data_IF_586930937227
#
_entry.id   IF_586930937227
#
_cell.length_a   1.000
_cell.length_b   1.000
_cell.length_c   1.000
_cell.angle_alpha   90.00
_cell.angle_beta   90.00
_cell.angle_gamma   90.00
#
_symmetry.space_group_name_H-M   'P 1'
#
loop_
_entity.id
_entity.type
_entity.pdbx_description
1 polymer ?
#
# COMPACT_ATOMS: atom_id res chain seq x y z
N UNK A 1 -6.58 -10.35 12.68
CA UNK A 1 -5.43 -11.24 11.51
C UNK A 1 -5.75 -10.04 10.51
N UNK A 2 -4.50 -9.16 9.99
CA UNK A 2 -4.26 -7.95 9.23
C UNK A 2 -5.33 -7.75 8.25
N UNK A 3 -5.61 -9.31 7.08
CA UNK A 3 -6.43 -8.85 6.06
C UNK A 3 -8.13 -8.41 6.36
N UNK A 4 -8.28 -9.63 7.59
CA UNK A 4 -9.69 -8.56 8.20
C UNK A 4 -9.70 -7.31 8.13
N UNK A 5 -9.20 -6.81 8.89
CA UNK A 5 -9.16 -5.09 9.32
C UNK A 5 -8.56 -4.38 8.16
N UNK A 6 -7.93 -5.15 7.08
CA UNK A 6 -7.73 -4.17 6.00
C UNK A 6 -9.32 -3.82 5.00
N UNK A 7 -9.94 -5.31 5.04
CA UNK A 7 -11.38 -5.29 4.53
C UNK A 7 -11.99 -4.85 5.40
N UNK A 8 -12.57 -4.85 6.71
CA UNK A 8 -13.39 -4.05 7.13
C UNK A 8 -13.43 -2.78 7.02
N UNK A 9 -12.13 -1.67 6.91
CA UNK A 9 -12.06 -0.62 6.54
C UNK A 9 -12.27 -0.05 5.24
N UNK A 10 -11.52 -1.08 4.36
CA UNK A 10 -11.29 -0.74 3.00
C UNK A 10 -12.86 -0.75 1.73
N UNK A 11 -13.78 -1.77 2.53
CA UNK A 11 -14.54 -2.06 1.96
C UNK A 11 -15.64 -1.20 1.17
N UNK A 12 -16.50 -0.55 3.02
CA UNK A 12 -16.92 0.25 2.92
C UNK A 12 -16.83 1.87 1.69
N UNK A 13 -15.53 2.19 1.97
CA UNK A 13 -14.86 2.67 1.48
C UNK A 13 -14.58 2.87 -0.10
N UNK A 14 -14.65 1.79 -0.37
CA UNK A 14 -14.75 0.81 -2.01
C UNK A 14 -15.75 1.43 -2.82
N UNK A 15 -17.21 1.04 -1.62
CA UNK A 15 -18.54 0.84 -2.24
C UNK A 15 -18.59 2.90 -1.92
N UNK A 16 -18.45 3.69 -1.39
CA UNK A 16 -18.70 5.31 -1.48
C UNK A 16 -18.01 5.86 -2.73
N UNK A 17 -17.03 5.25 -3.93
CA UNK A 17 -16.60 6.29 -4.68
C UNK A 17 -16.70 5.44 -6.14
N UNK A 18 -16.13 6.26 -6.76
CA UNK A 18 -15.88 6.04 -8.36
C UNK A 18 -15.45 4.87 -8.66
N UNK A 19 -16.53 3.84 -9.43
CA UNK A 19 -16.24 2.34 -8.97
C UNK A 19 -15.39 1.92 -9.90
N UNK A 20 -14.43 2.07 -10.04
CA UNK A 20 -12.94 1.51 -10.46
C UNK A 20 -11.77 1.80 -9.69
N UNK A 21 -11.66 3.25 -9.61
CA UNK A 21 -10.47 3.50 -8.53
C UNK A 21 -10.47 3.36 -7.23
N UNK A 22 -11.52 2.94 -6.60
CA UNK A 22 -11.04 2.92 -4.40
C UNK A 22 -11.78 1.35 -4.91
N UNK A 23 -12.22 0.72 -5.77
CA UNK A 23 -11.68 -0.64 -5.94
C UNK A 23 -10.29 -1.60 -6.25
N UNK A 24 -9.70 -0.68 -7.20
CA UNK A 24 -8.16 -1.06 -7.39
C UNK A 24 -7.36 -0.72 -6.21
N UNK A 25 -7.67 0.54 -5.50
CA UNK A 25 -7.05 0.72 -4.18
C UNK A 25 -7.36 0.16 -2.98
N UNK A 26 -8.51 -0.79 -3.04
CA UNK A 26 -8.99 -1.77 -2.09
C UNK A 26 -8.00 -3.13 -2.32
N UNK A 27 -7.83 -3.67 -3.83
CA UNK A 27 -7.22 -4.69 -4.07
C UNK A 27 -5.93 -4.60 -3.96
N UNK A 28 -5.11 -3.15 -4.06
CA UNK A 28 -3.52 -2.72 -3.50
C UNK A 28 -3.68 -3.53 -2.73
N UNK A 29 -4.41 -2.48 -1.39
CA UNK A 29 -4.20 -2.53 0.09
C UNK A 29 -4.28 -3.76 0.46
N UNK A 30 -5.12 -4.75 0.25
CA UNK A 30 -5.23 -6.32 0.33
C UNK A 30 -4.14 -7.29 0.36
N UNK A 31 -3.56 -6.94 -1.24
CA UNK A 31 -2.19 -6.99 -1.48
C UNK A 31 -1.01 -6.95 -0.31
N UNK A 32 -0.63 -5.71 -0.18
CA UNK A 32 -0.27 -5.08 1.09
C UNK A 32 -0.72 -5.97 2.27
N UNK A 33 -1.58 -6.74 2.25
CA UNK A 33 -2.06 -7.05 3.94
C UNK A 33 -1.58 -8.13 3.88
N UNK A 34 -1.76 -9.27 2.70
CA UNK A 34 -1.40 -10.14 2.36
C UNK A 34 0.41 -11.00 2.57
N UNK A 35 0.98 -9.45 2.21
CA UNK A 35 1.87 -9.59 2.31
C UNK A 35 2.74 -9.60 3.74
N UNK A 36 2.24 -8.54 4.37
CA UNK A 36 2.01 -8.46 6.12
C UNK A 36 1.97 -9.34 6.96
N UNK A 37 1.02 -10.70 6.59
CA UNK A 37 0.34 -11.80 6.66
C UNK A 37 1.45 -12.82 6.54
N UNK A 38 2.09 -12.76 5.55
CA UNK A 38 3.16 -13.97 5.57
C UNK A 38 4.16 -13.47 6.09
N UNK A 39 4.90 -11.78 6.93
CA UNK A 39 5.91 -11.79 7.35
C UNK A 39 5.46 -11.84 9.06
N UNK A 40 4.47 -12.45 9.40
CA UNK A 40 3.94 -12.97 10.56
C UNK A 40 3.38 -11.82 11.04
N UNK A 41 2.93 -10.59 10.68
CA UNK A 41 2.21 -9.26 11.19
C UNK A 41 1.22 -9.51 10.94
N UNK A 42 0.27 -9.61 12.29
CA UNK A 42 -1.14 -9.32 12.63
C UNK A 42 -1.94 -8.48 12.84
N UNK A 43 -1.39 -7.58 12.86
CA UNK A 43 -2.11 -5.99 13.10
C UNK A 43 -2.05 -4.65 12.43
N UNK A 44 -2.61 -4.14 12.07
CA UNK A 44 -1.87 -2.71 11.07
C UNK A 44 -1.41 -2.31 12.25
N UNK A 45 -1.44 -1.71 13.57
CA UNK A 45 -0.75 -1.37 14.62
C UNK A 45 0.97 -1.10 14.71
N UNK A 46 1.84 -2.76 14.05
CA UNK A 46 2.41 -3.72 13.60
C UNK A 46 3.27 -2.73 12.36
N UNK A 47 2.08 -1.98 11.66
CA UNK A 47 2.67 -1.49 11.02
C UNK A 47 3.39 -0.18 10.36
N UNK A 48 4.98 -0.22 10.28
CA UNK A 48 5.27 0.79 10.32
C UNK A 48 6.12 1.28 9.06
N UNK A 49 7.13 1.72 9.20
CA UNK A 49 7.98 2.70 7.64
C UNK A 49 8.85 1.46 6.89
N UNK A 50 8.95 0.58 8.13
CA UNK A 50 9.92 -0.84 7.33
C UNK A 50 8.56 -1.55 6.42
N UNK A 51 7.93 -1.88 6.70
CA UNK A 51 6.77 -2.51 6.23
C UNK A 51 6.17 -1.95 4.91
N UNK A 52 5.79 -0.87 4.89
CA UNK A 52 5.84 -0.04 3.72
C UNK A 52 6.99 0.03 2.88
N UNK A 53 7.77 0.53 3.08
CA UNK A 53 9.20 0.17 1.99
C UNK A 53 9.59 -1.11 1.72
N UNK A 54 9.23 -2.11 2.32
CA UNK A 54 9.64 -3.14 2.23
C UNK A 54 8.95 -4.12 1.32
N UNK A 55 7.37 -3.49 1.40
CA UNK A 55 6.59 -4.16 0.09
C UNK A 55 6.87 -3.35 -1.07
N UNK A 56 6.71 -1.80 -0.83
CA UNK A 56 7.31 -1.26 -2.39
C UNK A 56 8.20 -1.51 -3.39
N UNK A 57 9.48 -1.97 -2.40
CA UNK A 57 10.57 -2.54 -2.76
C UNK A 57 10.49 -3.74 -3.44
N UNK A 58 10.20 -4.60 -2.61
CA UNK A 58 9.67 -5.70 -3.72
C UNK A 58 8.70 -5.52 -4.87
N UNK A 59 7.55 -5.10 -5.05
CA UNK A 59 6.95 -4.67 -6.43
C UNK A 59 8.13 -3.93 -7.36
N UNK A 60 8.95 -3.45 -6.67
CA UNK A 60 10.11 -2.70 -7.59
C UNK A 60 10.69 -4.05 -8.43
N UNK A 61 11.48 -5.05 -7.26
CA UNK A 61 12.85 -5.88 -7.00
C UNK A 61 12.08 -6.89 -8.39
N UNK A 62 10.25 -6.95 -8.20
CA UNK A 62 9.70 -8.10 -9.08
C UNK A 62 9.16 -7.23 -10.30
N UNK A 63 10.03 -6.67 -11.11
CA UNK A 63 10.06 -5.65 -12.12
C UNK A 63 8.81 -5.00 -12.37
N UNK A 64 7.54 -4.30 -11.08
CA UNK A 64 6.95 -3.58 -11.39
C UNK A 64 6.90 -2.10 -11.94
N UNK A 65 6.33 -1.97 -12.93
CA UNK A 65 6.26 -0.48 -13.46
C UNK A 65 6.43 1.18 -12.46
N UNK A 66 6.80 1.85 -11.93
CA UNK A 66 6.91 3.04 -10.68
C UNK A 66 5.57 3.73 -11.39
N UNK A 67 4.57 3.79 -11.92
CA UNK A 67 2.98 4.23 -11.99
C UNK A 67 2.17 2.92 -11.00
N UNK A 68 3.06 1.79 -11.59
CA UNK A 68 2.23 0.70 -10.38
C UNK A 68 2.51 1.27 -9.13
N UNK A 69 3.21 0.99 -8.81
CA UNK A 69 4.03 0.61 -7.45
C UNK A 69 3.54 2.59 -6.83
N UNK A 70 3.48 3.44 -7.74
CA UNK A 70 3.05 5.06 -6.75
C UNK A 70 1.37 4.08 -6.64
N UNK A 71 0.34 3.87 -7.81
CA UNK A 71 -0.88 3.27 -7.27
C UNK A 71 -0.48 2.41 -6.10
N UNK A 72 -0.28 1.66 -5.77
CA UNK A 72 0.42 1.10 -4.21
C UNK A 72 0.65 1.65 -3.26
N UNK A 73 1.27 3.08 -3.13
CA UNK A 73 1.35 3.74 -2.38
C UNK A 73 0.38 4.50 -2.20
N UNK A 74 -0.81 5.34 -3.00
CA UNK A 74 -1.91 5.77 -2.98
C UNK A 74 -3.24 4.69 -2.16
N UNK A 75 -2.75 4.03 -2.42
CA UNK A 75 -3.73 2.57 -1.53
C UNK A 75 -3.31 2.35 -0.12
N UNK A 76 -1.93 2.85 0.29
CA UNK A 76 -1.59 2.19 1.23
C UNK A 76 -1.72 3.66 2.15
N UNK A 77 -1.74 4.75 1.31
CA UNK A 77 -2.13 6.42 2.26
C UNK A 77 -3.79 6.56 2.41
N UNK A 78 -4.60 5.67 1.47
CA UNK A 78 -5.86 5.84 1.74
C UNK A 78 -6.20 5.15 2.81
N UNK A 79 -5.53 3.45 3.01
CA UNK A 79 -5.46 2.34 4.09
C UNK A 79 -5.38 3.16 5.54
N UNK A 80 -4.06 4.07 5.48
CA UNK A 80 -3.47 4.24 6.82
C UNK A 80 -4.39 5.52 7.33
N UNK A 81 -4.64 6.76 6.60
CA UNK A 81 -5.82 7.34 6.41
C UNK A 81 -6.93 6.55 7.42
N UNK A 82 -7.65 5.73 6.90
CA UNK A 82 -8.76 5.16 7.06
C UNK A 82 -9.15 4.19 8.75
N UNK A 83 -7.63 4.04 8.78
CA UNK A 83 -7.04 3.19 9.90
C UNK A 83 -6.86 4.20 11.23
N UNK A 84 -6.66 5.76 10.88
CA UNK A 84 -6.40 6.65 11.88
C UNK A 84 -4.66 7.01 11.92
N UNK A 85 -4.22 6.26 11.02
CA UNK A 85 -2.28 5.95 11.34
C UNK A 85 -1.33 6.95 10.72
N UNK A 86 -0.08 7.80 11.01
CA UNK A 86 0.04 8.25 10.41
C UNK A 86 0.56 8.18 9.14
N UNK A 87 0.91 8.93 8.36
CA UNK A 87 1.02 9.28 6.54
C UNK A 87 2.00 7.83 6.68
N UNK A 88 2.04 7.07 4.98
CA UNK A 88 2.85 6.02 4.96
C UNK A 88 4.14 7.19 4.43
N UNK A 89 5.17 6.70 4.46
CA UNK A 89 6.30 7.66 3.92
C UNK A 89 6.46 7.21 2.20
N UNK A 90 7.03 8.10 1.93
CA UNK A 90 6.79 8.34 0.44
C UNK A 90 7.34 7.90 -0.25
N UNK A 91 7.60 6.55 -0.85
CA UNK A 91 7.87 5.92 -1.95
C UNK A 91 9.07 6.70 -2.95
N UNK A 92 10.49 6.41 -2.95
CA UNK A 92 11.18 7.28 -3.97
C UNK A 92 11.71 5.73 -5.01
N UNK A 93 11.30 5.45 -6.13
CA UNK A 93 11.97 4.63 -6.24
C UNK A 93 13.24 4.32 -7.07
N UNK A 94 13.84 3.82 -6.86
CA UNK A 94 15.58 3.72 -7.87
C UNK A 94 15.05 4.61 -9.12
N UNK A 95 14.55 3.71 -10.10
CA UNK A 95 13.76 4.34 -11.50
C UNK A 95 13.39 5.61 -11.83
N UNK A 96 13.08 6.46 -10.31
CA UNK A 96 13.01 7.78 -10.09
C UNK A 96 14.21 8.53 -10.32
N UNK A 97 15.25 8.17 -9.02
CA UNK A 97 16.29 8.74 -8.91
C UNK A 97 17.26 8.81 -10.24
N UNK A 98 16.94 8.19 -11.39
CA UNK A 98 18.18 7.98 -12.13
C UNK A 98 17.59 9.06 -13.11
N UNK A 99 16.56 9.91 -13.12
CA UNK A 99 15.71 10.75 -13.95
C UNK A 99 16.37 11.97 -13.64
N UNK A 100 16.92 12.22 -12.01
CA UNK A 100 17.33 13.88 -11.64
C UNK A 100 18.46 13.44 -11.59
N UNK A 101 19.51 12.97 -12.46
CA UNK A 101 20.85 13.12 -12.53
C UNK A 101 21.42 13.31 -13.66
N UNK A 102 20.18 13.62 -14.90
CA UNK A 102 20.50 14.08 -16.35
C UNK A 102 20.23 15.60 -16.70
#
# INVERSE_FOLDING_TARGET
>A
MIVRQVRYLMDPWAAKGGPQSRRIQRQRAEKFALWCQKRGIRDLRQVGKRQVIGFLRELETSGRSAKTIQGHWYALRALFRLAELPEPVRFISEADKSKSAS
#
